data_IF_094319273194
#
_entry.id   IF_094319273194
#
_cell.length_a   1.000
_cell.length_b   1.000
_cell.length_c   1.000
_cell.angle_alpha   90.00
_cell.angle_beta   90.00
_cell.angle_gamma   90.00
#
_symmetry.space_group_name_H-M   'P 1'
#
loop_
_entity.id
_entity.type
_entity.pdbx_description
1 polymer ?
#
# COMPACT_ATOMS: atom_id res chain seq x y z
N UNK A 1 28.99 -2.80 18.05
CA UNK A 1 29.45 -2.36 17.19
C UNK A 1 27.93 -1.91 16.34
N UNK A 2 28.12 -0.63 16.69
CA UNK A 2 26.77 0.02 15.19
C UNK A 2 26.97 -0.76 14.05
N UNK A 3 25.70 -1.27 13.73
CA UNK A 3 25.80 -2.52 12.15
C UNK A 3 25.99 -1.40 10.90
N UNK A 4 27.42 -1.47 9.70
CA UNK A 4 27.10 -1.05 8.86
C UNK A 4 26.16 -0.30 8.54
N UNK A 5 26.02 0.51 7.51
CA UNK A 5 24.72 0.73 6.51
C UNK A 5 24.56 -0.43 5.75
N UNK A 6 25.79 -0.93 5.30
CA UNK A 6 25.75 -2.23 4.10
C UNK A 6 24.50 -3.27 4.89
N UNK A 7 25.31 -3.36 5.89
CA UNK A 7 24.43 -4.64 7.01
C UNK A 7 23.02 -4.47 7.16
N UNK A 8 22.85 -2.97 7.11
CA UNK A 8 21.24 -2.88 7.86
C UNK A 8 20.29 -3.00 6.17
N UNK A 9 20.96 -2.70 5.14
CA UNK A 9 20.90 -2.76 4.08
C UNK A 9 19.98 -3.91 4.03
N UNK A 10 20.80 -4.63 3.79
CA UNK A 10 21.11 -6.46 3.41
C UNK A 10 19.94 -6.81 4.40
N UNK A 11 19.97 -6.74 5.32
CA UNK A 11 18.93 -6.99 6.65
C UNK A 11 16.91 -6.48 6.19
N UNK A 12 17.53 -5.57 5.45
CA UNK A 12 16.20 -4.81 5.27
C UNK A 12 15.83 -5.69 3.22
N UNK A 13 16.15 -5.67 2.78
CA UNK A 13 15.97 -6.26 1.47
C UNK A 13 16.09 -7.84 2.05
N UNK A 14 16.52 -8.56 3.26
CA UNK A 14 16.45 -10.24 3.30
C UNK A 14 14.53 -10.34 3.91
N UNK A 15 14.68 -9.16 5.17
CA UNK A 15 13.34 -9.16 5.62
C UNK A 15 12.01 -8.64 4.61
N UNK A 16 12.44 -8.00 3.42
CA UNK A 16 11.32 -8.20 2.46
C UNK A 16 11.06 -8.73 1.58
N UNK A 17 12.45 -9.79 1.31
CA UNK A 17 12.05 -10.71 0.31
C UNK A 17 11.54 -12.14 1.28
N UNK A 18 11.77 -12.03 2.36
CA UNK A 18 11.37 -13.05 3.18
C UNK A 18 9.38 -12.94 3.06
N UNK A 19 8.88 -11.75 3.72
CA UNK A 19 7.74 -11.27 3.82
C UNK A 19 6.55 -11.54 2.94
N UNK A 20 7.76 -11.41 1.14
CA UNK A 20 7.29 -11.42 0.10
C UNK A 20 6.50 -12.67 -0.16
N UNK A 21 7.86 -13.38 -0.09
CA UNK A 21 7.78 -15.11 -0.40
C UNK A 21 6.66 -15.83 1.00
N UNK A 22 6.03 -15.28 2.43
CA UNK A 22 5.37 -15.72 3.10
C UNK A 22 3.71 -15.66 2.57
N UNK A 23 3.57 -13.87 1.51
CA UNK A 23 2.54 -13.59 0.90
C UNK A 23 1.98 -14.31 -0.01
N UNK A 24 2.64 -14.44 -1.07
CA UNK A 24 2.77 -15.75 -1.78
C UNK A 24 2.41 -14.09 -3.02
N UNK A 25 3.20 -13.36 -3.05
CA UNK A 25 3.32 -11.83 -3.75
C UNK A 25 3.86 -11.79 -5.11
N UNK A 26 2.78 -11.12 -6.20
CA UNK A 26 3.32 -11.09 -7.39
C UNK A 26 3.54 -9.81 -8.14
N UNK A 27 4.66 -9.19 -8.34
CA UNK A 27 5.29 -7.89 -8.68
C UNK A 27 4.09 -6.96 -9.13
N UNK A 28 3.34 -5.60 -9.33
CA UNK A 28 2.32 -5.06 -9.82
C UNK A 28 3.38 -3.62 -10.71
N UNK A 29 3.23 -3.61 -11.63
CA UNK A 29 4.28 -2.42 -11.88
C UNK A 29 3.11 -1.26 -12.13
N UNK A 30 2.71 -0.24 -11.65
CA UNK A 30 2.27 0.68 -12.14
C UNK A 30 2.86 2.05 -11.55
N UNK A 31 2.64 3.40 -12.74
CA UNK A 31 2.59 4.31 -12.76
C UNK A 31 2.02 4.76 -11.78
N UNK A 32 2.54 5.87 -10.37
CA UNK A 32 2.21 7.22 -9.65
C UNK A 32 2.75 7.83 -9.64
N UNK A 33 1.88 9.25 -9.45
CA UNK A 33 2.12 10.53 -9.29
C UNK A 33 2.26 11.05 -8.16
N UNK A 34 3.37 11.39 -7.82
CA UNK A 34 4.22 12.38 -6.79
C UNK A 34 2.95 12.20 -5.45
N UNK A 35 1.71 12.84 -5.69
CA UNK A 35 1.23 13.17 -5.01
C UNK A 35 0.19 11.90 -4.08
N UNK A 36 0.41 10.98 -5.25
CA UNK A 36 -0.22 9.80 -4.79
C UNK A 36 0.21 8.57 -3.82
N UNK A 37 1.75 8.84 -4.28
CA UNK A 37 3.05 8.00 -3.21
C UNK A 37 3.06 9.03 -1.92
N UNK A 38 3.03 10.17 -1.59
CA UNK A 38 2.77 10.70 -0.59
C UNK A 38 1.93 10.21 0.46
N UNK A 39 0.72 10.35 -0.58
CA UNK A 39 -0.87 9.42 0.08
C UNK A 39 -0.90 7.88 0.42
N UNK A 40 -0.15 7.24 -0.43
CA UNK A 40 0.18 5.91 0.51
C UNK A 40 1.23 5.43 1.34
N UNK A 41 2.00 6.81 1.42
CA UNK A 41 2.98 6.24 2.53
C UNK A 41 2.68 7.12 3.86
N UNK A 42 1.63 8.58 3.81
CA UNK A 42 0.85 8.31 5.12
C UNK A 42 -0.43 6.94 5.71
N UNK A 43 -0.72 6.80 4.21
CA UNK A 43 -1.66 4.86 4.43
C UNK A 43 -1.16 4.33 5.50
N UNK A 44 0.29 3.96 4.86
CA UNK A 44 1.06 3.20 5.68
C UNK A 44 1.80 3.54 7.00
N UNK A 45 2.00 4.88 7.41
CA UNK A 45 2.47 5.27 8.47
C UNK A 45 1.13 5.06 9.89
N UNK A 46 0.16 5.81 9.13
CA UNK A 46 -1.04 5.62 9.71
C UNK A 46 -1.81 4.35 10.36
N UNK A 47 -1.57 3.05 9.32
CA UNK A 47 -2.42 1.40 9.45
C UNK A 47 -1.42 0.69 10.01
N UNK A 48 -0.27 1.58 10.06
CA UNK A 48 0.90 0.68 10.27
C UNK A 48 1.46 -0.72 9.53
N UNK A 49 1.66 -0.72 8.53
CA UNK A 49 2.19 -1.32 7.29
C UNK A 49 3.24 -1.20 6.76
N UNK A 50 4.02 -2.27 6.90
CA UNK A 50 5.89 -1.87 6.47
C UNK A 50 6.05 -2.23 4.77
N UNK A 51 5.29 -2.32 4.34
CA UNK A 51 5.22 -2.42 2.57
C UNK A 51 4.03 -1.42 2.02
N UNK A 52 3.94 -0.99 0.91
CA UNK A 52 3.18 -0.45 0.09
C UNK A 52 1.94 -1.49 -0.58
N UNK A 53 2.63 -2.63 -1.19
CA UNK A 53 2.04 -3.71 -1.15
C UNK A 53 1.10 -4.23 -0.11
N UNK A 54 1.08 -4.50 1.13
CA UNK A 54 0.40 -4.46 2.06
C UNK A 54 -0.99 -3.81 1.79
N UNK A 55 -0.30 -2.44 2.13
CA UNK A 55 -1.33 -1.02 2.08
C UNK A 55 -2.61 -1.38 0.76
N UNK A 56 -1.52 -1.58 -0.22
CA UNK A 56 -2.89 -1.53 -1.53
C UNK A 56 -3.69 -2.94 -1.46
N UNK A 57 -3.36 -3.71 -0.99
CA UNK A 57 -3.99 -5.14 -0.93
C UNK A 57 -5.13 -5.47 -0.27
N UNK A 58 -4.97 -4.91 1.33
CA UNK A 58 -6.11 -4.35 2.15
C UNK A 58 -6.90 -3.48 1.95
N UNK A 59 -6.11 -2.30 1.20
CA UNK A 59 -7.26 -1.17 0.90
C UNK A 59 -8.56 -1.91 -0.44
N UNK A 60 -7.72 -3.18 -1.37
CA UNK A 60 -8.69 -3.52 -2.63
C UNK A 60 -9.55 -4.71 -1.90
N UNK A 61 -8.81 -5.30 -1.04
CA UNK A 61 -10.21 -6.33 -0.55
C UNK A 61 -11.12 -5.48 0.09
N UNK A 62 -10.92 -4.63 1.12
CA UNK A 62 -11.67 -3.92 1.83
C UNK A 62 -12.73 -2.73 1.02
N UNK A 63 -12.38 -2.20 -0.16
CA UNK A 63 -13.21 -1.76 -1.03
C UNK A 63 -13.78 -2.45 -2.43
N UNK A 64 -13.05 -3.77 -1.94
CA UNK A 64 -14.27 -4.95 -2.81
C UNK A 64 -15.38 -5.40 -2.24
N UNK A 65 -15.00 -5.48 -1.06
CA UNK A 65 -16.23 -5.84 0.15
C UNK A 65 -17.48 -5.08 0.47
N UNK A 66 -17.00 -3.94 0.04
CA UNK A 66 -18.11 -2.78 0.11
C UNK A 66 -19.40 -3.04 -1.17
N UNK A 67 -18.73 -3.66 -2.40
CA UNK A 67 -20.09 -4.17 -3.75
C UNK A 67 -20.99 -4.76 -2.79
N UNK A 68 -20.86 -5.67 -2.01
CA UNK A 68 -21.94 -6.79 -1.77
C UNK A 68 -22.16 -6.07 -0.09
N UNK A 69 -21.61 -5.26 0.45
CA UNK A 69 -22.18 -4.60 1.72
C UNK A 69 -22.66 -3.27 1.53
N UNK A 70 -22.12 -2.34 0.97
CA UNK A 70 -22.85 -1.14 0.91
C UNK A 70 -22.15 -0.26 -0.92
N UNK A 71 -23.06 -0.39 -1.84
CA UNK A 71 -22.92 0.11 -2.63
C UNK A 71 -22.76 1.31 -3.30
N UNK A 72 -23.73 2.27 -1.71
CA UNK A 72 -23.44 3.40 -2.33
C UNK A 72 -22.20 4.15 -1.84
N UNK A 73 -21.92 3.03 -0.56
CA UNK A 73 -20.25 3.78 0.25
C UNK A 73 -19.04 3.27 -0.87
N UNK A 74 -18.84 2.27 -1.79
CA UNK A 74 -18.47 1.78 -2.67
C UNK A 74 -18.47 2.88 -3.89
N UNK A 75 -19.36 3.53 -4.18
CA UNK A 75 -19.08 4.33 -5.63
C UNK A 75 -18.80 5.89 -4.96
N UNK A 76 -18.82 6.15 -3.54
CA UNK A 76 -18.67 7.11 -2.94
C UNK A 76 -17.12 6.87 -3.12
N UNK A 77 -16.06 5.92 -2.64
CA UNK A 77 -14.81 5.41 -2.58
C UNK A 77 -13.79 5.64 -3.78
N UNK A 78 -14.78 5.26 -4.64
CA UNK A 78 -14.46 4.94 -6.26
C UNK A 78 -14.57 5.82 -7.30
N UNK A 79 -15.00 7.32 -6.47
CA UNK A 79 -15.39 8.58 -7.73
C UNK A 79 -14.23 9.07 -7.79
N UNK A 80 -13.63 8.83 -9.58
CA UNK A 80 -12.75 10.21 -9.29
C UNK A 80 -13.45 11.78 -9.47
N UNK A 81 -14.52 11.83 -9.28
CA UNK A 81 -14.75 13.07 -8.73
C UNK A 81 -14.42 13.67 -7.34
N UNK A 82 -14.33 12.92 -6.83
CA UNK A 82 -13.21 13.41 -5.67
C UNK A 82 -12.25 13.34 -5.30
N UNK A 83 -11.62 12.64 -6.47
CA UNK A 83 -10.09 13.11 -6.44
C UNK A 83 -9.48 14.42 -6.65
N UNK A 84 -10.71 14.79 -7.41
CA UNK A 84 -10.37 16.61 -8.08
C UNK A 84 -10.39 17.48 -7.05
N UNK A 85 -11.36 17.03 -5.69
CA UNK A 85 -11.72 18.03 -4.63
C UNK A 85 -10.46 18.14 -3.78
N UNK A 86 -9.57 17.49 -3.56
CA UNK A 86 -8.05 17.13 -2.43
C UNK A 86 -6.72 17.68 -3.47
N UNK A 87 -7.06 17.91 -4.55
CA UNK A 87 -6.46 18.75 -5.17
C UNK A 87 -6.10 19.99 -5.31
#
# INVERSE_FOLDING_TARGET
MAKDVAQRKRDERKRKAEHLAAVGAKPLNMDMFSGTTGELERIKTEAGFEQDAEAITVMIHNVAALIDRDLSLFKEVTSIENLRKSA
#
